data_IF_053329744969
#
_entry.id   IF_053329744969
#
_cell.length_a   1.000
_cell.length_b   1.000
_cell.length_c   1.000
_cell.angle_alpha   90.00
_cell.angle_beta   90.00
_cell.angle_gamma   90.00
#
_symmetry.space_group_name_H-M   'P 1'
#
loop_
_entity.id
_entity.type
_entity.pdbx_description
1 polymer ?
#
# COMPACT_ATOMS: atom_id res chain seq x y z
N UNK A 1 7.79 10.32 -12.02
CA UNK A 1 8.72 9.00 -12.65
C UNK A 1 9.92 8.72 -12.61
N UNK A 2 10.63 7.74 -12.41
CA UNK A 2 12.16 8.08 -12.41
C UNK A 2 12.34 6.79 -14.09
N UNK A 3 13.97 6.93 -13.84
CA UNK A 3 14.37 6.53 -15.18
C UNK A 3 15.68 5.41 -15.44
N UNK A 4 15.50 4.69 -15.66
CA UNK A 4 16.99 3.51 -15.51
C UNK A 4 16.96 2.75 -17.15
N UNK A 5 17.88 3.54 -17.98
CA UNK A 5 18.28 3.18 -19.70
C UNK A 5 16.64 3.61 -19.49
N UNK A 6 15.99 2.43 -20.92
CA UNK A 6 15.07 2.54 -21.63
C UNK A 6 13.80 2.22 -20.45
N UNK A 7 14.02 1.77 -19.19
CA UNK A 7 13.04 1.47 -18.36
C UNK A 7 12.16 2.59 -17.66
N UNK A 8 11.04 2.95 -17.23
CA UNK A 8 10.33 3.75 -16.57
C UNK A 8 9.42 3.14 -15.25
N UNK A 9 9.81 3.98 -14.13
CA UNK A 9 9.20 2.99 -13.01
C UNK A 9 8.25 4.41 -12.35
N UNK A 10 7.19 4.24 -11.81
CA UNK A 10 6.11 5.17 -10.95
C UNK A 10 6.22 5.00 -9.73
N UNK A 11 6.50 6.01 -9.37
CA UNK A 11 6.04 6.39 -7.68
C UNK A 11 4.55 6.77 -7.18
N UNK A 12 3.48 6.37 -7.00
CA UNK A 12 2.48 7.13 -5.98
C UNK A 12 2.79 7.27 -4.83
N UNK A 13 2.68 8.73 -4.56
CA UNK A 13 2.97 9.50 -2.99
C UNK A 13 2.17 10.59 -2.99
N UNK A 14 0.80 9.73 -1.68
CA UNK A 14 -0.59 10.56 -1.56
C UNK A 14 -0.27 11.47 -0.09
N UNK A 15 -0.97 12.94 -0.21
CA UNK A 15 -0.54 13.55 0.87
C UNK A 15 -1.55 13.24 1.75
N UNK A 16 -1.28 13.03 3.01
CA UNK A 16 -2.56 13.18 4.30
C UNK A 16 -2.63 14.30 5.02
N UNK A 17 -3.57 14.48 5.44
CA UNK A 17 -3.81 15.50 6.69
C UNK A 17 -3.34 14.90 7.99
N UNK A 18 -3.93 13.69 8.09
CA UNK A 18 -3.59 13.02 9.22
C UNK A 18 -2.61 11.67 9.12
N UNK A 19 -2.17 11.11 10.40
CA UNK A 19 -1.21 10.28 10.25
C UNK A 19 -2.29 8.43 9.35
N UNK A 20 -1.36 8.86 8.01
CA UNK A 20 -1.85 6.91 7.69
C UNK A 20 -0.68 6.00 7.41
N UNK A 21 -1.22 5.18 7.68
CA UNK A 21 -0.20 3.83 7.48
C UNK A 21 -0.23 3.15 6.49
N UNK A 22 0.29 2.30 5.53
CA UNK A 22 0.57 1.62 4.93
C UNK A 22 -0.18 0.27 5.44
N UNK A 23 -1.47 -0.71 5.19
CA UNK A 23 -1.19 -1.84 6.07
C UNK A 23 -2.29 -2.51 5.01
N UNK A 24 -1.20 -4.02 4.23
CA UNK A 24 -1.68 -4.88 3.46
C UNK A 24 -3.27 -5.84 3.83
N UNK A 25 -3.02 -6.04 5.19
CA UNK A 25 -4.12 -6.40 5.89
C UNK A 25 -5.33 -6.01 5.50
N UNK A 26 -5.62 -4.45 5.64
CA UNK A 26 -6.78 -3.57 5.15
C UNK A 26 -7.05 -3.79 3.75
N UNK A 27 -5.61 -3.63 3.25
CA UNK A 27 -6.19 -3.66 1.77
C UNK A 27 -6.85 -5.27 1.09
N UNK A 28 -6.39 -6.14 1.69
CA UNK A 28 -6.55 -7.64 1.51
C UNK A 28 -8.01 -7.85 2.43
N UNK A 29 -8.54 -7.34 3.19
CA UNK A 29 -9.86 -7.32 3.51
C UNK A 29 -10.95 -5.81 3.13
N UNK A 30 -10.25 -5.21 1.65
CA UNK A 30 -11.31 -4.46 0.84
C UNK A 30 -11.34 -3.11 1.64
N UNK A 31 -10.35 -2.82 2.12
CA UNK A 31 -10.54 -0.97 2.94
C UNK A 31 -8.74 -0.72 2.66
N UNK A 32 -9.09 0.46 2.63
CA UNK A 32 -7.44 1.30 1.99
C UNK A 32 -6.86 1.08 1.07
N UNK A 33 -7.97 0.58 -0.07
CA UNK A 33 -7.20 0.83 -1.53
C UNK A 33 -7.17 1.21 -2.35
N UNK A 34 -7.16 2.96 -1.77
CA UNK A 34 -7.41 4.10 -2.47
C UNK A 34 -5.82 4.17 -3.17
N UNK A 35 -4.62 3.44 -2.74
CA UNK A 35 -3.20 3.88 -3.25
C UNK A 35 -2.99 2.66 -4.16
N UNK A 36 -3.77 1.58 -4.30
CA UNK A 36 -3.16 0.37 -5.13
C UNK A 36 -4.59 1.01 -6.34
N UNK A 37 -5.12 1.44 -6.24
CA UNK A 37 -6.47 1.98 -7.38
C UNK A 37 -5.46 3.41 -7.92
N UNK A 38 -4.81 4.21 -7.84
CA UNK A 38 -4.21 5.00 -7.95
C UNK A 38 -3.04 4.58 -8.53
N UNK A 39 -2.23 3.10 -8.57
CA UNK A 39 -1.42 2.81 -9.13
C UNK A 39 -1.85 2.04 -10.17
N UNK A 40 -2.90 1.38 -10.20
CA UNK A 40 -3.83 0.97 -11.34
C UNK A 40 -4.31 2.10 -12.57
N UNK A 41 -4.47 2.83 -12.07
CA UNK A 41 -4.50 4.15 -12.88
C UNK A 41 -3.14 4.85 -13.77
N UNK A 42 -2.97 4.81 -12.66
CA UNK A 42 -1.14 5.27 -13.61
C UNK A 42 -0.93 4.63 -14.24
N UNK A 43 -0.75 3.01 -14.14
CA UNK A 43 -0.33 1.90 -14.57
C UNK A 43 -1.31 1.75 -16.25
N UNK A 44 -2.48 1.94 -16.44
CA UNK A 44 -2.85 2.54 -17.53
C UNK A 44 -2.59 3.55 -18.11
N UNK A 45 -2.07 5.17 -17.39
CA UNK A 45 -2.04 5.87 -18.57
C UNK A 45 -0.29 5.70 -19.31
N UNK A 46 0.51 4.95 -18.11
CA UNK A 46 1.83 4.69 -18.58
C UNK A 46 1.56 3.29 -18.43
N UNK A 47 1.77 2.75 -19.75
CA UNK A 47 1.46 1.16 -19.78
C UNK A 47 3.69 0.23 -20.23
N UNK A 48 4.30 1.09 -20.33
CA UNK A 48 5.40 0.89 -20.65
C UNK A 48 6.32 1.09 -18.90
N UNK A 49 5.78 1.62 -18.18
CA UNK A 49 6.46 1.80 -16.82
C UNK A 49 5.78 0.72 -15.77
N UNK A 50 6.76 0.41 -14.77
CA UNK A 50 6.65 -0.47 -13.46
C UNK A 50 6.71 0.46 -12.23
N UNK A 51 5.38 -0.30 -11.69
CA UNK A 51 5.03 0.47 -10.20
C UNK A 51 6.46 0.33 -9.01
N UNK A 52 7.34 1.28 -8.55
CA UNK A 52 8.47 1.02 -8.04
C UNK A 52 8.09 1.48 -6.37
N UNK A 53 6.84 1.91 -6.16
CA UNK A 53 6.06 2.14 -5.38
C UNK A 53 5.26 3.16 -4.51
N UNK A 54 4.12 2.84 -3.79
CA UNK A 54 3.08 3.31 -3.06
C UNK A 54 3.18 4.02 -1.39
N UNK A 55 3.15 5.29 -1.28
CA UNK A 55 3.32 5.77 -0.15
C UNK A 55 2.58 7.14 0.06
N UNK A 56 2.73 7.08 1.52
CA UNK A 56 1.89 7.91 2.23
C UNK A 56 2.43 9.06 3.03
N UNK A 57 2.39 10.52 3.21
CA UNK A 57 3.17 11.93 3.56
C UNK A 57 1.98 12.16 4.32
N UNK A 58 2.31 12.52 5.59
CA UNK A 58 1.49 13.71 6.36
C UNK A 58 1.99 15.02 5.84
N UNK A 59 1.24 15.86 5.72
CA UNK A 59 1.53 17.24 5.83
C UNK A 59 0.81 18.70 6.61
N UNK A 60 1.16 17.88 7.99
CA UNK A 60 0.90 18.64 9.33
C UNK A 60 1.89 17.90 10.27
N UNK A 61 2.56 19.02 10.95
CA UNK A 61 3.15 18.98 11.80
C UNK A 61 2.49 18.37 13.22
N UNK A 62 2.99 17.31 13.91
CA UNK A 62 2.26 16.61 14.84
C UNK A 62 2.75 17.40 15.95
N UNK A 63 1.46 18.01 16.79
CA UNK A 63 1.59 18.26 17.66
C UNK A 63 1.98 17.30 19.08
N UNK A 64 2.83 17.63 20.02
CA UNK A 64 3.65 16.87 21.05
C UNK A 64 3.60 17.58 21.94
N UNK A 65 3.25 16.67 23.48
CA UNK A 65 3.54 17.00 24.45
C UNK A 65 4.57 17.22 25.32
N UNK A 66 5.04 18.04 25.63
CA UNK A 66 6.94 18.17 25.77
C UNK A 66 6.79 17.91 27.28
N UNK A 67 7.74 16.97 27.59
CA UNK A 67 7.79 16.62 29.00
C UNK A 67 9.66 17.60 29.34
N UNK A 68 9.93 17.24 30.47
CA UNK A 68 11.15 18.18 31.24
C UNK A 68 12.62 17.24 30.31
N UNK A 69 12.39 16.03 29.77
CA UNK A 69 13.46 15.70 29.06
C UNK A 69 13.34 15.92 27.78
N UNK A 70 12.76 16.49 26.91
CA UNK A 70 12.04 16.95 25.79
C UNK A 70 13.40 18.24 25.31
N UNK A 71 14.70 17.82 24.42
CA UNK A 71 15.15 18.37 23.71
C UNK A 71 14.81 19.47 22.32
N UNK A 72 15.05 20.39 21.87
CA UNK A 72 15.19 21.07 20.69
C UNK A 72 15.58 20.66 19.62
N UNK A 73 16.27 19.66 19.96
CA UNK A 73 17.11 18.34 18.68
C UNK A 73 16.03 17.32 18.39
N UNK A 74 15.65 16.72 19.64
CA UNK A 74 14.18 15.82 19.90
C UNK A 74 13.08 16.13 19.08
N UNK A 75 12.90 17.59 18.94
CA UNK A 75 11.48 17.87 18.44
C UNK A 75 11.80 18.04 16.94
N UNK A 76 12.87 18.44 16.77
CA UNK A 76 13.29 18.91 15.07
C UNK A 76 13.67 17.14 14.51
N UNK A 77 14.16 16.09 15.08
CA UNK A 77 14.31 14.61 14.77
C UNK A 77 12.85 14.30 14.36
N UNK A 78 12.14 14.16 15.69
CA UNK A 78 11.02 13.74 15.34
C UNK A 78 9.55 14.20 14.60
N UNK A 79 9.64 15.50 14.39
CA UNK A 79 9.72 16.46 12.92
C UNK A 79 9.29 15.56 11.91
N UNK A 80 11.26 15.50 11.45
CA UNK A 80 11.67 15.25 10.11
C UNK A 80 11.43 13.90 10.02
N UNK A 81 10.78 12.80 11.09
CA UNK A 81 10.53 11.71 11.34
C UNK A 81 9.37 11.34 10.68
N UNK A 82 7.96 12.45 11.20
CA UNK A 82 6.61 12.45 10.80
C UNK A 82 6.35 12.72 9.23
N UNK A 83 7.46 13.11 8.62
CA UNK A 83 7.37 13.54 7.23
C UNK A 83 7.99 12.82 6.45
N UNK A 84 8.25 11.68 7.17
CA UNK A 84 9.15 10.50 6.57
C UNK A 84 7.51 9.67 5.68
N UNK A 85 7.94 9.56 4.30
CA UNK A 85 7.53 8.43 3.57
C UNK A 85 6.79 6.98 4.52
N UNK A 86 5.57 6.72 4.36
CA UNK A 86 4.95 5.51 4.94
C UNK A 86 4.34 4.62 3.75
N UNK A 87 4.81 3.33 3.44
CA UNK A 87 4.39 2.65 2.23
C UNK A 87 5.59 1.44 2.52
N UNK A 88 5.15 0.87 0.71
CA UNK A 88 6.34 0.02 0.13
C UNK A 88 6.73 0.73 -1.17
N UNK A 89 8.40 -0.56 -1.26
CA UNK A 89 9.03 -0.01 -2.42
C UNK A 89 8.76 -1.42 -3.44
N UNK A 90 8.42 -1.37 -4.26
CA UNK A 90 8.39 -2.91 -5.53
C UNK A 90 9.22 -2.39 -6.16
N UNK A 91 10.26 -3.52 -6.50
CA UNK A 91 11.88 -4.12 -7.33
C UNK A 91 11.40 -5.38 -7.62
N UNK A 92 12.61 -5.35 -9.21
CA UNK A 92 12.70 -7.33 -9.20
C UNK A 92 13.60 -7.49 -7.86
N UNK A 93 14.34 -8.58 -8.30
CA UNK A 93 14.99 -9.58 -7.13
C UNK A 93 16.65 -8.80 -7.22
N UNK A 94 17.16 -8.26 -8.45
CA UNK A 94 18.10 -8.14 -8.97
C UNK A 94 18.65 -6.79 -7.82
N UNK A 95 19.71 -6.99 -7.31
CA UNK A 95 20.04 -5.89 -5.73
C UNK A 95 20.39 -4.84 -6.61
N UNK A 96 21.33 -4.57 -8.29
CA UNK A 96 21.96 -3.51 -8.17
C UNK A 96 20.59 -2.78 -8.35
N UNK A 97 19.15 -2.98 -9.35
CA UNK A 97 18.51 -1.93 -9.57
C UNK A 97 17.55 -1.75 -7.99
N UNK A 98 17.66 -2.61 -7.37
CA UNK A 98 17.35 -2.65 -6.04
C UNK A 98 17.72 -1.15 -4.97
N UNK A 99 18.85 -1.37 -5.03
CA UNK A 99 19.98 -0.12 -4.96
C UNK A 99 19.98 1.39 -5.66
N UNK A 100 19.71 1.41 -6.87
CA UNK A 100 19.64 2.28 -7.70
C UNK A 100 17.98 2.89 -7.71
N UNK A 101 16.51 2.17 -7.44
CA UNK A 101 15.86 2.79 -7.27
C UNK A 101 15.75 3.46 -5.70
N UNK A 102 16.25 2.98 -4.35
CA UNK A 102 16.18 3.56 -3.41
C UNK A 102 17.43 4.69 -2.95
N UNK A 103 18.63 4.57 -3.75
CA UNK A 103 19.83 5.81 -4.18
C UNK A 103 18.53 7.19 -4.84
N UNK A 104 18.03 6.96 -5.95
CA UNK A 104 16.78 7.94 -6.75
C UNK A 104 15.91 8.46 -6.06
N UNK A 105 15.70 7.73 -4.45
CA UNK A 105 14.54 7.83 -3.93
C UNK A 105 15.34 9.28 -2.87
N UNK A 106 16.29 8.46 -2.01
CA UNK A 106 16.99 8.91 -0.83
C UNK A 106 18.59 8.86 -0.84
N UNK A 107 19.58 9.37 -1.84
CA UNK A 107 20.86 9.30 -1.50
C UNK A 107 21.84 9.49 -0.21
N UNK A 108 21.31 9.66 0.66
CA UNK A 108 21.59 9.24 2.34
C UNK A 108 21.35 7.38 2.50
N UNK A 109 20.98 6.87 1.40
CA UNK A 109 20.77 5.35 1.61
C UNK A 109 21.58 4.93 1.38
N UNK A 110 22.98 5.29 0.55
CA UNK A 110 24.01 4.91 0.59
C UNK A 110 25.29 5.11 1.50
N UNK A 111 24.84 6.36 2.04
CA UNK A 111 26.18 6.36 2.78
C UNK A 111 26.01 5.88 4.83
N UNK A 112 24.64 5.95 4.96
CA UNK A 112 24.28 5.51 6.21
C UNK A 112 23.66 3.82 6.37
N UNK A 113 23.11 3.30 5.28
CA UNK A 113 22.41 2.18 5.20
C UNK A 113 21.19 2.60 5.44
N UNK A 114 20.92 3.83 5.92
CA UNK A 114 19.16 4.38 6.30
C UNK A 114 18.63 4.86 5.30
N UNK A 115 17.22 4.48 5.11
CA UNK A 115 16.90 5.76 3.96
C UNK A 115 15.67 6.83 4.65
N UNK A 116 16.32 8.49 4.60
CA UNK A 116 15.69 9.16 5.47
C UNK A 116 14.60 9.93 5.07
N UNK A 117 14.13 9.18 3.74
CA UNK A 117 12.88 9.37 3.24
C UNK A 117 11.46 8.85 3.57
N UNK A 118 12.18 7.49 3.93
CA UNK A 118 10.85 6.43 3.94
C UNK A 118 11.19 6.11 5.24
N UNK A 119 9.85 5.37 6.24
CA UNK A 119 10.33 4.45 7.51
C UNK A 119 10.68 3.05 6.24
N UNK A 120 11.08 2.50 5.73
CA UNK A 120 11.49 1.15 5.28
C UNK A 120 13.06 1.01 6.38
N UNK A 121 12.60 0.01 7.26
CA UNK A 121 13.14 -0.49 7.99
C UNK A 121 14.16 -1.14 6.91
N UNK A 122 15.47 -0.92 6.80
CA UNK A 122 16.54 -1.87 6.76
C UNK A 122 16.51 -3.06 7.47
N UNK A 123 16.53 -4.11 6.94
CA UNK A 123 16.68 -5.61 7.58
C UNK A 123 18.56 -5.81 7.84
N UNK A 124 19.08 -6.18 8.58
CA UNK A 124 20.53 -6.75 8.84
C UNK A 124 20.53 -7.38 7.61
N UNK A 125 21.62 -7.40 6.75
CA UNK A 125 22.67 -7.86 5.65
C UNK A 125 22.06 -8.33 4.96
N UNK A 126 21.06 -9.19 4.13
CA UNK A 126 20.20 -9.56 3.60
C UNK A 126 18.81 -8.72 2.70
N UNK A 127 18.22 -7.77 3.21
CA UNK A 127 17.21 -7.44 2.63
C UNK A 127 16.13 -6.35 3.43
N UNK A 128 15.49 -5.50 2.38
CA UNK A 128 14.86 -4.54 3.20
C UNK A 128 13.48 -4.77 3.29
N UNK A 129 13.14 -4.48 4.41
CA UNK A 129 11.59 -5.59 5.27
C UNK A 129 10.83 -4.84 4.40
N UNK A 130 10.53 -4.06 3.89
CA UNK A 130 9.53 -3.42 3.27
C UNK A 130 9.54 -2.96 1.68
N UNK A 131 10.50 -3.76 1.03
CA UNK A 131 10.60 -3.75 -0.19
C UNK A 131 10.42 -5.05 -1.02
N UNK A 132 9.28 -5.44 -1.95
CA UNK A 132 8.39 -6.51 -2.38
C UNK A 132 8.56 -6.64 -3.76
N UNK A 133 8.03 -7.53 -4.68
CA UNK A 133 8.56 -7.82 -6.16
C UNK A 133 7.97 -7.19 -6.81
N UNK A 134 7.94 -7.11 -8.31
CA UNK A 134 7.25 -6.69 -9.05
C UNK A 134 6.04 -7.32 -9.09
N UNK A 135 6.19 -8.93 -9.05
CA UNK A 135 5.06 -9.90 -9.06
C UNK A 135 4.11 -9.41 -7.85
N UNK A 136 4.75 -9.28 -6.91
CA UNK A 136 3.43 -8.70 -5.82
C UNK A 136 2.95 -7.82 -6.45
N UNK A 137 3.47 -6.54 -6.46
CA UNK A 137 2.69 -5.60 -6.99
C UNK A 137 1.73 -5.44 -8.06
N UNK A 138 2.01 -6.38 -8.78
CA UNK A 138 0.95 -6.93 -9.49
C UNK A 138 0.07 -7.48 -9.71
N UNK A 139 0.59 -8.85 -9.05
CA UNK A 139 -0.49 -9.68 -7.98
C UNK A 139 -2.06 -8.63 -6.96
N UNK A 140 -1.06 -7.32 -6.36
CA UNK A 140 -1.81 -6.41 -5.77
C UNK A 140 -2.60 -5.79 -6.16
N UNK A 141 -2.39 -5.27 -7.29
CA UNK A 141 -3.19 -4.34 -8.37
C UNK A 141 -4.51 -5.40 -8.90
N UNK A 142 -4.07 -6.77 -9.08
CA UNK A 142 -4.83 -7.71 -9.98
C UNK A 142 -6.05 -7.90 -8.53
N UNK A 143 -5.64 -8.01 -7.12
CA UNK A 143 -6.27 -8.71 -6.53
C UNK A 143 -7.17 -7.21 -6.08
N UNK A 144 -7.09 -6.02 -6.33
CA UNK A 144 -7.87 -4.68 -5.86
C UNK A 144 -8.48 -4.64 -7.34
N UNK A 145 -8.50 -4.60 -8.04
CA UNK A 145 -9.10 -4.61 -9.65
C UNK A 145 -9.97 -5.59 -9.42
N UNK A 146 -9.88 -7.26 -9.41
CA UNK A 146 -10.75 -8.09 -8.62
C UNK A 146 -11.63 -7.83 -8.10
N UNK A 147 -11.23 -7.21 -7.07
CA UNK A 147 -12.43 -6.51 -5.60
C UNK A 147 -13.58 -5.59 -5.98
N UNK A 148 -12.83 -4.83 -6.69
CA UNK A 148 -14.17 -3.57 -7.51
C UNK A 148 -14.64 -3.97 -8.13
N UNK A 149 -14.29 -5.10 -9.31
CA UNK A 149 -15.06 -5.09 -9.92
C UNK A 149 -16.69 -6.36 -9.24
N UNK A 150 -15.75 -7.05 -8.57
CA UNK A 150 -16.96 -7.70 -7.79
C UNK A 150 -17.88 -7.18 -6.81
N UNK A 151 -17.67 -6.12 -6.37
CA UNK A 151 -17.99 -4.85 -5.28
C UNK A 151 -19.19 -3.60 -6.58
N UNK A 152 -18.68 -3.47 -8.17
CA UNK A 152 -19.68 -3.24 -8.45
C UNK A 152 -20.92 -4.52 -9.07
N UNK A 153 -20.18 -5.21 -9.37
CA UNK A 153 -21.18 -6.50 -9.40
C UNK A 153 -22.42 -6.72 -8.33
N UNK A 154 -21.93 -6.44 -6.93
CA UNK A 154 -22.72 -6.33 -5.98
C UNK A 154 -23.90 -5.55 -5.89
N UNK A 155 -23.73 -3.91 -6.49
CA UNK A 155 -24.06 -3.10 -6.26
C UNK A 155 -25.21 -3.08 -7.84
N UNK A 156 -24.68 -3.25 -8.64
CA UNK A 156 -25.68 -3.33 -9.66
C UNK A 156 -26.97 -4.78 -9.79
N UNK A 157 -26.73 -5.77 -9.13
CA UNK A 157 -27.01 -6.38 -8.50
C UNK A 157 -28.29 -6.23 -7.49
N UNK A 158 -28.09 -4.74 -7.02
CA UNK A 158 -29.09 -4.92 -5.95
C UNK A 158 -28.44 -5.55 -4.51
N UNK A 159 -27.69 -6.12 -4.24
CA UNK A 159 -26.90 -6.22 -2.86
C UNK A 159 -27.17 -5.29 -1.94
N UNK A 160 -28.12 -5.14 -1.18
CA UNK A 160 -28.18 -4.36 0.02
C UNK A 160 -27.97 -4.53 1.38
N UNK A 161 -27.22 -5.73 1.96
CA UNK A 161 -27.32 -6.06 3.50
C UNK A 161 -26.41 -5.58 4.23
N UNK A 162 -26.69 -5.50 5.32
CA UNK A 162 -26.21 -4.21 6.44
C UNK A 162 -25.03 -5.03 6.60
N UNK A 163 -23.76 -5.23 6.05
CA UNK A 163 -22.38 -5.83 6.56
C UNK A 163 -21.19 -4.54 6.75
N UNK A 164 -21.17 -3.99 7.78
CA UNK A 164 -20.32 -3.16 7.65
C UNK A 164 -19.09 -3.88 8.59
N UNK A 165 -18.09 -3.01 7.48
CA UNK A 165 -16.45 -3.68 8.27
C UNK A 165 -16.82 -2.98 9.38
N UNK A 166 -15.23 -3.93 10.57
CA UNK A 166 -14.98 -3.91 11.88
C UNK A 166 -13.86 -4.50 11.79
N UNK A 167 -13.08 -3.99 12.41
CA UNK A 167 -12.04 -5.07 12.95
C UNK A 167 -12.71 -4.79 14.79
N UNK A 168 -11.29 -5.75 15.34
CA UNK A 168 -11.30 -5.78 16.47
C UNK A 168 -11.64 -4.78 17.54
N UNK A 169 -11.19 -3.87 17.16
CA UNK A 169 -11.30 -2.31 18.22
C UNK A 169 -11.91 -1.37 17.31
N UNK A 170 -12.40 -1.19 15.72
CA UNK A 170 -13.30 -0.04 15.22
C UNK A 170 -14.44 -0.32 14.39
N UNK A 171 -15.15 -0.17 14.37
CA UNK A 171 -16.26 -0.06 13.15
C UNK A 171 -16.33 1.13 12.61
N UNK A 172 -16.60 0.96 11.24
CA UNK A 172 -16.97 1.97 9.64
C UNK A 172 -18.67 2.69 10.42
N UNK A 173 -19.40 2.08 11.51
CA UNK A 173 -20.36 2.57 11.95
C UNK A 173 -19.93 3.48 12.99
N UNK A 174 -18.89 3.52 13.70
CA UNK A 174 -18.09 4.52 15.19
C UNK A 174 -18.33 6.10 14.73
N UNK A 175 -17.76 6.45 12.98
CA UNK A 175 -17.94 7.47 12.18
C UNK A 175 -19.19 7.44 10.96
N UNK A 176 -19.87 7.12 10.93
CA UNK A 176 -20.96 6.73 10.07
C UNK A 176 -22.37 8.08 10.38
N UNK A 177 -22.48 9.08 9.52
CA UNK A 177 -23.18 10.03 9.79
C UNK A 177 -25.13 9.45 9.59
N UNK A 178 -25.09 8.39 8.54
CA UNK A 178 -26.01 7.34 8.68
C UNK A 178 -26.77 6.61 9.89
N UNK A 179 -25.84 6.72 11.14
CA UNK A 179 -26.18 5.58 11.86
C UNK A 179 -27.55 5.39 12.60
N UNK A 180 -28.14 6.67 12.47
CA UNK A 180 -29.35 7.29 13.12
C UNK A 180 -30.74 6.73 12.12
N UNK A 181 -31.04 6.29 10.93
CA UNK A 181 -31.19 6.13 10.04
C UNK A 181 -31.00 4.47 9.79
N UNK A 182 -29.91 4.11 9.62
CA UNK A 182 -29.18 2.75 9.06
C UNK A 182 -29.69 2.08 10.41
N UNK A 183 -29.61 2.50 12.12
CA UNK A 183 -29.88 1.43 12.68
C UNK A 183 -29.13 0.01 12.91
N UNK A 184 -27.94 0.22 12.21
CA UNK A 184 -27.47 -1.06 12.37
C UNK A 184 -27.57 -1.61 13.60
N UNK A 185 -27.91 -2.90 13.84
CA UNK A 185 -27.51 -3.72 15.13
C UNK A 185 -27.36 -5.40 15.03
N UNK A 186 -25.88 -5.59 15.76
CA UNK A 186 -25.10 -6.59 15.70
C UNK A 186 -25.88 -7.88 16.32
N UNK A 187 -27.03 -7.89 16.67
CA UNK A 187 -27.72 -9.19 16.89
C UNK A 187 -28.11 -9.64 15.88
N UNK A 188 -29.08 -8.43 15.03
CA UNK A 188 -29.89 -8.56 14.09
C UNK A 188 -29.11 -8.55 12.67
N UNK A 189 -27.66 -8.18 12.57
CA UNK A 189 -27.09 -8.04 11.50
C UNK A 189 -25.90 -8.22 11.43
N UNK A 190 -24.81 -9.60 10.41
CA UNK A 190 -24.13 -9.83 10.86
C UNK A 190 -23.02 -8.85 9.65
N UNK A 191 -21.55 -8.33 10.96
CA UNK A 191 -20.81 -7.11 10.48
C UNK A 191 -19.70 -8.32 9.50
N UNK A 192 -18.86 -7.29 8.70
CA UNK A 192 -17.84 -7.99 8.31
C UNK A 192 -16.77 -7.84 8.78
N UNK A 193 -16.26 -8.90 9.59
CA UNK A 193 -15.53 -8.94 10.55
C UNK A 193 -13.68 -8.96 9.80
N UNK A 194 -12.65 -7.89 9.59
CA UNK A 194 -11.83 -8.20 9.00
C UNK A 194 -11.12 -9.58 9.73
N UNK A 195 -10.39 -10.15 8.65
CA UNK A 195 -9.53 -11.52 8.98
C UNK A 195 -8.15 -11.54 9.43
N UNK A 196 -8.09 -10.89 10.57
CA UNK A 196 -6.36 -10.80 11.16
C UNK A 196 -6.02 -12.16 11.71
N UNK A 197 -6.57 -13.10 11.04
CA UNK A 197 -5.74 -14.68 11.42
C UNK A 197 -4.70 -14.78 10.54
N UNK A 198 -4.55 -13.65 9.19
CA UNK A 198 -3.69 -13.93 8.42
C UNK A 198 -2.64 -13.51 8.26
N UNK A 199 -1.47 -13.84 8.50
CA UNK A 199 -0.22 -13.00 8.44
C UNK A 199 0.01 -12.24 6.84
N UNK A 200 0.87 -11.04 7.56
CA UNK A 200 1.46 -9.98 6.47
C UNK A 200 2.14 -11.11 5.37
N UNK A 201 2.90 -11.74 5.81
CA UNK A 201 4.05 -12.65 4.86
C UNK A 201 3.02 -13.27 4.01
N UNK A 202 1.96 -14.03 4.26
CA UNK A 202 1.65 -14.93 3.82
C UNK A 202 0.27 -14.46 2.79
N UNK A 203 0.16 -12.99 3.09
CA UNK A 203 -0.88 -11.91 2.05
C UNK A 203 0.03 -12.14 0.60
N UNK A 204 1.31 -11.17 0.77
CA UNK A 204 2.08 -11.20 0.40
C UNK A 204 2.78 -12.25 -1.09
N UNK A 205 2.68 -13.51 -0.48
CA UNK A 205 2.94 -14.80 -1.42
C UNK A 205 1.86 -15.43 -1.69
N UNK A 206 0.53 -15.23 -1.32
CA UNK A 206 -0.81 -15.29 -1.86
C UNK A 206 -0.40 -14.31 -3.47
N UNK A 207 -0.59 -13.04 -3.04
CA UNK A 207 -0.22 -11.93 -3.92
C UNK A 207 0.66 -11.92 -5.08
N UNK A 208 1.90 -12.74 -4.56
CA UNK A 208 3.03 -12.57 -5.09
C UNK A 208 2.36 -14.04 -6.97
N UNK A 209 1.81 -15.16 -5.94
CA UNK A 209 1.50 -16.33 -6.75
C UNK A 209 0.05 -15.58 -8.10
N UNK A 210 -0.63 -14.80 -7.31
CA UNK A 210 -1.31 -14.26 -8.62
C UNK A 210 -1.01 -13.47 -9.84
N UNK A 211 0.14 -12.74 -8.87
CA UNK A 211 1.12 -11.83 -9.79
C UNK A 211 1.87 -12.46 -10.85
N UNK A 212 2.62 -13.63 -10.75
CA UNK A 212 3.39 -14.66 -11.61
C UNK A 212 2.07 -15.35 -12.64
N UNK A 213 0.87 -15.71 -12.04
CA UNK A 213 -0.34 -15.88 -13.21
C UNK A 213 -1.02 -15.22 -14.23
N UNK A 214 -0.40 -13.59 -14.17
CA UNK A 214 -0.25 -12.81 -15.21
C UNK A 214 0.75 -13.12 -16.21
N UNK A 215 1.88 -12.67 -15.69
CA UNK A 215 2.96 -13.00 -16.54
C UNK A 215 3.08 -14.02 -17.83
N UNK A 216 2.80 -15.14 -16.93
CA UNK A 216 2.61 -16.34 -17.78
C UNK A 216 0.87 -16.24 -19.05
N UNK A 217 0.35 -15.69 -18.90
CA UNK A 217 -0.73 -15.63 -19.61
C UNK A 217 -0.15 -14.44 -20.90
N UNK A 218 0.11 -13.55 -20.35
CA UNK A 218 1.01 -12.59 -21.85
C UNK A 218 2.04 -13.21 -22.36
N UNK A 219 2.68 -13.79 -22.09
CA UNK A 219 3.62 -14.70 -22.52
C UNK A 219 2.74 -15.62 -23.91
N UNK A 220 1.77 -16.25 -23.41
CA UNK A 220 0.78 -17.18 -24.24
C UNK A 220 -0.34 -16.81 -24.90
N UNK A 221 -0.11 -15.28 -25.03
CA UNK A 221 -0.90 -14.42 -26.09
C UNK A 221 -0.26 -13.69 -27.47
N UNK A 222 1.15 -13.80 -27.11
CA UNK A 222 2.11 -13.24 -28.59
C UNK A 222 2.47 -14.13 -29.37
N UNK A 223 1.88 -15.77 -29.15
CA UNK A 223 1.95 -16.53 -30.38
C UNK A 223 0.84 -16.83 -30.98
N UNK A 224 -0.38 -15.35 -31.17
CA UNK A 224 -1.43 -16.13 -31.75
C UNK A 224 -1.55 -15.09 -33.41
N UNK A 225 -0.62 -14.34 -32.93
CA UNK A 225 -0.54 -13.42 -34.74
C UNK A 225 0.81 -13.29 -35.42
N UNK A 226 1.22 -14.45 -35.87
CA UNK A 226 2.57 -14.92 -37.03
C UNK A 226 1.90 -15.44 -37.99
#
# INVERSE_FOLDING_TARGET
>A
ICRDGDKSYLRIIDYKTGKTVFDIKNIYNGYNMQMVIYAIAAKIKHADTDVAGIYYTGVRDEIKELNSSTTEDNIVESNKNALKLDGVTFTDEDEQLQTKLLYNMDNKFLESGQVSFTNIKTGTKTGFKEVHTTDEINGLMKYVADTIIEMDSNIRNGKISLSPYTTSNTSVCDYCSYSPVCKFDKDNCTPRIADSSVKKEDIWEILKTKGAALKNNKSKGVDKDA
#
